data_IF_952814933707
#
_entry.id   IF_952814933707
#
_cell.length_a   1.000
_cell.length_b   1.000
_cell.length_c   1.000
_cell.angle_alpha   90.00
_cell.angle_beta   90.00
_cell.angle_gamma   90.00
#
_symmetry.space_group_name_H-M   'P 1'
#
loop_
_entity.id
_entity.type
_entity.pdbx_description
1 polymer ?
#
# COMPACT_ATOMS: atom_id res chain seq x y z
N UNK A 1 -26.98 7.49 -5.92
CA UNK A 1 -26.36 8.68 -4.39
C UNK A 1 -24.86 9.14 -4.70
N UNK A 2 -24.75 10.28 -5.06
CA UNK A 2 -23.20 10.99 -5.12
C UNK A 2 -23.33 11.48 -3.86
N UNK A 3 -22.19 10.77 -3.75
CA UNK A 3 -21.02 10.60 -2.06
C UNK A 3 -20.34 12.44 -2.37
N UNK A 4 -20.36 13.10 -1.85
CA UNK A 4 -19.58 14.53 -2.07
C UNK A 4 -18.80 14.51 -1.16
N UNK A 5 -16.76 14.10 -1.43
CA UNK A 5 -16.41 13.96 -0.24
C UNK A 5 -15.17 15.64 0.04
N UNK A 6 -15.81 16.26 0.81
CA UNK A 6 -15.31 17.71 1.33
C UNK A 6 -13.72 17.31 1.72
N UNK A 7 -12.97 17.18 1.17
CA UNK A 7 -11.14 17.43 1.32
C UNK A 7 -10.97 18.71 1.42
N UNK A 8 -10.68 18.89 2.57
CA UNK A 8 -10.07 20.56 2.94
C UNK A 8 -9.72 21.02 1.99
N UNK A 9 -10.69 22.04 1.06
CA UNK A 9 -10.15 23.20 -0.24
C UNK A 9 -9.59 23.90 0.25
N UNK A 10 -8.01 24.09 -0.29
CA UNK A 10 -7.22 24.99 -0.24
C UNK A 10 -7.58 26.58 -1.05
N UNK A 11 -8.26 27.37 -0.76
CA UNK A 11 -8.55 28.67 -1.53
C UNK A 11 -6.87 29.16 -1.78
N UNK A 12 -5.91 28.94 -2.08
CA UNK A 12 -4.74 30.03 -2.33
C UNK A 12 -5.37 31.42 -2.60
N UNK A 13 -5.84 32.32 -2.12
CA UNK A 13 -5.56 33.60 -2.10
C UNK A 13 -4.36 34.47 -2.52
N UNK A 14 -4.37 34.90 -3.61
CA UNK A 14 -3.06 35.72 -4.20
C UNK A 14 -3.72 37.43 -4.38
N UNK A 15 -3.19 37.61 -3.40
CA UNK A 15 -3.50 39.68 -3.50
C UNK A 15 -2.51 39.95 -3.55
N UNK A 16 -2.39 40.02 -5.61
CA UNK A 16 -1.77 41.61 -5.57
C UNK A 16 -2.19 41.33 -6.55
N UNK A 17 -2.70 43.32 -7.39
CA UNK A 17 -3.26 43.78 -8.64
C UNK A 17 -2.59 43.68 -9.71
N UNK A 18 -3.31 43.08 -10.86
CA UNK A 18 -3.17 43.00 -12.20
C UNK A 18 -4.08 41.53 -12.73
N UNK A 19 -5.25 42.54 -13.46
CA UNK A 19 -6.29 41.49 -14.13
C UNK A 19 -5.68 40.19 -14.88
N UNK A 20 -5.38 39.32 -14.52
CA UNK A 20 -5.34 38.23 -15.42
C UNK A 20 -5.99 37.14 -14.09
N UNK A 21 -7.01 36.58 -14.73
CA UNK A 21 -8.23 35.81 -14.01
C UNK A 21 -7.87 34.64 -14.44
N UNK A 22 -6.21 33.90 -14.23
CA UNK A 22 -6.66 32.62 -14.44
C UNK A 22 -7.78 31.92 -13.27
N UNK A 23 -8.49 31.34 -13.71
CA UNK A 23 -9.48 30.85 -12.67
C UNK A 23 -8.95 29.51 -12.72
N UNK A 24 -8.23 29.28 -11.45
CA UNK A 24 -7.56 28.17 -10.77
C UNK A 24 -8.69 27.30 -10.67
N UNK A 25 -9.01 26.21 -11.53
CA UNK A 25 -10.18 25.05 -11.69
C UNK A 25 -9.53 24.49 -10.23
N UNK A 26 -10.92 24.59 -9.45
CA UNK A 26 -10.95 24.11 -7.98
C UNK A 26 -10.64 22.28 -8.48
N UNK A 27 -9.54 21.95 -8.15
CA UNK A 27 -9.31 20.33 -8.39
C UNK A 27 -10.51 19.47 -7.73
N UNK A 28 -10.95 18.53 -8.97
CA UNK A 28 -11.60 17.36 -8.23
C UNK A 28 -11.45 16.30 -6.87
N UNK A 29 -12.10 16.13 -6.56
CA UNK A 29 -11.84 15.42 -4.96
C UNK A 29 -11.18 14.14 -5.69
N UNK A 30 -11.22 13.60 -6.88
CA UNK A 30 -10.57 12.54 -7.29
C UNK A 30 -8.86 13.04 -7.56
N UNK A 31 -8.48 14.20 -8.35
CA UNK A 31 -7.56 14.88 -8.55
C UNK A 31 -7.02 15.21 -7.17
N UNK A 32 -7.76 15.47 -5.65
CA UNK A 32 -6.55 15.45 -4.74
C UNK A 32 -6.54 14.08 -4.21
N UNK A 33 -7.27 13.11 -4.05
CA UNK A 33 -6.76 11.67 -3.54
C UNK A 33 -5.58 11.62 -4.79
N UNK A 34 -6.15 11.21 -5.77
CA UNK A 34 -4.41 11.21 -6.81
C UNK A 34 -3.09 11.92 -6.26
N UNK A 35 -3.15 13.58 -5.95
CA UNK A 35 -1.58 13.85 -5.53
C UNK A 35 -1.34 13.44 -4.21
N UNK A 36 -2.89 12.81 -3.07
CA UNK A 36 -2.25 12.60 -1.82
C UNK A 36 -1.82 11.09 -1.79
N UNK A 37 -2.26 10.51 -2.76
CA UNK A 37 -1.19 9.05 -3.19
C UNK A 37 0.09 8.97 -3.82
N UNK A 38 0.04 9.94 -4.55
CA UNK A 38 1.79 9.96 -5.21
C UNK A 38 2.54 10.31 -4.22
N UNK A 39 1.93 11.10 -3.19
CA UNK A 39 3.12 12.19 -1.90
C UNK A 39 3.29 10.80 -0.85
N UNK A 40 2.46 10.27 -0.33
CA UNK A 40 2.22 8.98 0.50
C UNK A 40 3.14 7.28 0.06
N UNK A 41 2.93 7.14 -1.09
CA UNK A 41 3.61 6.29 -2.12
C UNK A 41 5.35 6.03 -0.81
N UNK A 42 6.00 6.76 -0.89
CA UNK A 42 7.34 6.52 -0.27
C UNK A 42 7.17 5.95 1.49
N UNK A 43 6.12 6.78 1.85
CA UNK A 43 5.72 6.13 3.42
C UNK A 43 5.00 4.53 2.91
N UNK A 44 4.19 3.96 2.67
CA UNK A 44 3.84 3.02 2.20
C UNK A 44 5.15 2.13 1.68
N UNK A 45 6.16 2.44 0.84
CA UNK A 45 7.31 1.52 0.75
C UNK A 45 8.22 1.55 1.88
N UNK A 46 8.22 2.95 2.66
CA UNK A 46 8.80 2.04 4.00
C UNK A 46 8.07 1.50 5.03
N UNK A 47 6.60 1.37 5.19
CA UNK A 47 5.61 0.44 5.56
C UNK A 47 6.29 -0.86 5.49
N UNK A 48 6.13 -1.29 3.91
CA UNK A 48 6.82 -2.76 3.46
C UNK A 48 7.73 -3.11 4.07
N UNK A 49 8.92 -2.08 3.56
CA UNK A 49 10.42 -2.63 3.98
C UNK A 49 10.30 -3.25 5.44
N UNK A 50 9.93 -2.38 6.64
CA UNK A 50 10.00 -2.30 7.83
C UNK A 50 9.11 -3.82 8.13
N UNK A 51 8.19 -4.39 7.09
CA UNK A 51 7.69 -5.75 7.29
C UNK A 51 8.01 -6.64 7.03
N UNK A 52 9.43 -6.58 5.95
CA UNK A 52 9.87 -7.47 5.34
C UNK A 52 11.00 -7.62 5.86
N UNK A 53 11.29 -8.50 6.90
CA UNK A 53 12.31 -8.64 7.87
C UNK A 53 13.15 -9.85 7.48
N UNK A 54 12.62 -10.04 5.85
CA UNK A 54 13.38 -11.47 4.95
C UNK A 54 14.20 -10.94 3.94
N UNK A 55 13.90 -9.66 3.90
CA UNK A 55 14.62 -9.25 2.35
C UNK A 55 14.10 -9.47 1.17
N UNK A 56 12.64 -9.83 1.40
CA UNK A 56 12.11 -10.51 0.32
C UNK A 56 11.53 -9.88 -1.19
N UNK A 57 11.23 -8.35 -0.58
CA UNK A 57 11.27 -7.15 -2.09
C UNK A 57 12.55 -6.66 -2.27
N UNK A 58 12.20 -6.96 -3.84
CA UNK A 58 13.01 -6.42 -4.63
C UNK A 58 12.50 -5.48 -5.53
N UNK A 59 11.30 -5.41 -5.59
CA UNK A 59 10.63 -4.36 -6.35
C UNK A 59 9.31 -4.01 -5.88
N UNK A 60 8.96 -2.70 -5.39
CA UNK A 60 7.09 -2.38 -5.86
C UNK A 60 7.09 -1.55 -6.86
N UNK A 61 5.79 -1.84 -6.71
CA UNK A 61 4.92 -1.54 -8.50
C UNK A 61 3.33 -0.82 -7.85
N UNK A 62 2.82 0.27 -8.25
CA UNK A 62 2.23 0.73 -7.85
C UNK A 62 0.98 1.00 -8.46
N UNK A 63 -0.06 0.18 -8.58
CA UNK A 63 -1.09 0.41 -9.55
C UNK A 63 -1.71 2.11 -9.83
N UNK A 64 -2.08 2.17 -11.37
CA UNK A 64 -2.46 3.42 -11.61
C UNK A 64 -3.65 3.96 -10.58
N UNK A 65 -4.51 3.32 -10.97
CA UNK A 65 -6.20 3.60 -9.72
C UNK A 65 -5.93 3.55 -8.73
N UNK A 66 -6.68 5.18 -8.49
CA UNK A 66 -6.95 5.41 -7.15
C UNK A 66 -8.53 5.63 -6.83
N UNK A 67 -8.55 5.23 -6.07
CA UNK A 67 -10.09 4.80 -5.43
C UNK A 67 -10.12 5.79 -4.27
N UNK A 68 -11.62 6.25 -4.02
CA UNK A 68 -12.16 6.74 -2.83
C UNK A 68 -12.92 5.53 -1.91
N UNK A 69 -12.94 5.37 -1.02
CA UNK A 69 -14.04 4.12 -0.49
C UNK A 69 -15.12 5.08 0.17
N UNK A 70 -16.07 4.22 0.69
CA UNK A 70 -17.13 5.11 1.27
C UNK A 70 -17.05 6.13 2.71
N UNK A 71 -16.17 5.69 3.24
CA UNK A 71 -15.53 6.37 4.83
C UNK A 71 -14.37 7.65 4.07
N UNK A 72 -14.25 7.78 3.13
CA UNK A 72 -13.59 8.67 2.67
C UNK A 72 -11.89 8.47 2.32
N UNK A 73 -11.54 7.28 2.75
CA UNK A 73 -9.98 7.16 2.88
C UNK A 73 -9.70 6.64 1.82
N UNK A 74 -8.80 7.10 1.07
CA UNK A 74 -8.11 6.89 -0.42
C UNK A 74 -6.98 5.84 -0.75
N UNK A 75 -7.82 4.52 -1.10
CA UNK A 75 -7.03 3.27 -1.34
C UNK A 75 -6.49 3.95 -2.57
N UNK A 76 -4.49 2.87 -2.39
CA UNK A 76 -3.47 2.47 -3.41
C UNK A 76 -3.40 1.44 -3.48
N UNK A 77 -3.43 0.30 -4.47
CA UNK A 77 -2.91 -0.93 -4.65
C UNK A 77 -1.65 -1.03 -5.64
N UNK A 78 -1.47 -1.76 -5.50
CA UNK A 78 0.11 -2.56 -5.88
C UNK A 78 0.66 -4.02 -5.50
N UNK A 79 1.67 -4.20 -5.79
CA UNK A 79 2.61 -5.96 -5.83
C UNK A 79 3.89 -5.90 -5.74
N UNK A 80 4.31 -6.57 -5.25
CA UNK A 80 5.69 -7.01 -5.17
C UNK A 80 6.31 -8.11 -6.19
N UNK A 81 7.41 -7.46 -6.44
CA UNK A 81 8.40 -8.49 -7.64
C UNK A 81 7.88 -9.21 -8.96
N UNK A 82 7.24 -8.05 -9.29
CA UNK A 82 6.47 -8.25 -10.76
C UNK A 82 5.33 -9.71 -10.68
N UNK A 83 4.73 -10.30 -9.62
CA UNK A 83 3.72 -11.01 -9.09
C UNK A 83 2.37 -10.60 -8.72
N UNK A 84 1.71 -10.21 -9.64
CA UNK A 84 0.43 -9.66 -8.65
C UNK A 84 -0.65 -10.23 -8.43
N UNK A 85 -0.75 -11.66 -8.86
CA UNK A 85 -1.27 -12.27 -8.39
C UNK A 85 -1.56 -13.52 -7.12
N UNK A 86 0.12 -12.90 -6.89
CA UNK A 86 0.33 -13.72 -5.48
C UNK A 86 1.01 -12.29 -4.64
N UNK A 87 1.57 -11.28 -4.49
CA UNK A 87 2.10 -10.62 -3.71
C UNK A 87 1.75 -8.92 -3.65
N UNK A 88 0.36 -9.07 -3.79
CA UNK A 88 -0.62 -7.57 -3.83
C UNK A 88 -0.80 -7.29 -2.37
N UNK A 89 -0.64 -6.03 -2.42
CA UNK A 89 -1.43 -4.96 -1.26
C UNK A 89 -2.28 -4.42 -1.33
N UNK A 90 -2.84 -3.35 -0.51
CA UNK A 90 -4.14 -2.43 -0.41
C UNK A 90 -3.52 -1.74 0.76
N UNK A 91 -3.40 -0.54 0.42
CA UNK A 91 -3.05 0.53 1.37
C UNK A 91 -4.33 1.60 1.37
N UNK A 92 -4.86 1.65 2.66
CA UNK A 92 -5.85 3.04 3.27
C UNK A 92 -4.95 4.22 3.48
N UNK A 93 -5.30 5.38 2.95
CA UNK A 93 -4.70 6.52 3.26
C UNK A 93 -6.03 7.46 3.92
N UNK A 94 -5.54 7.70 4.96
CA UNK A 94 -6.39 8.96 5.65
C UNK A 94 -5.80 10.20 5.57
N UNK A 95 -6.69 10.90 4.68
CA UNK A 95 -5.83 11.99 3.51
C UNK A 95 -6.06 13.15 4.99
N UNK A 96 -7.18 13.59 6.16
CA UNK A 96 -7.04 14.35 6.96
C UNK A 96 -6.31 14.25 8.41
N UNK A 97 -5.89 12.84 8.72
CA UNK A 97 -4.80 12.38 9.70
C UNK A 97 -3.34 12.25 8.40
N UNK A 98 -3.29 12.61 7.30
CA UNK A 98 -1.84 12.85 6.30
C UNK A 98 -1.27 11.36 7.00
N UNK A 99 -1.55 10.22 7.39
CA UNK A 99 -1.19 9.26 7.27
C UNK A 99 -1.75 7.52 6.77
N UNK A 100 -1.01 6.53 7.05
CA UNK A 100 -1.58 4.89 6.39
C UNK A 100 -2.23 4.89 7.59
N UNK A 101 -3.86 4.45 7.29
CA UNK A 101 -5.00 3.94 7.99
C UNK A 101 -4.56 2.26 8.36
N UNK A 102 -4.37 1.56 7.17
CA UNK A 102 -3.99 0.10 7.11
C UNK A 102 -3.83 -0.14 5.92
N UNK A 103 -3.11 -1.54 6.26
CA UNK A 103 -2.76 -2.38 4.92
C UNK A 103 -3.00 -3.50 5.18
N UNK A 104 -3.30 -4.06 3.72
CA UNK A 104 -3.68 -5.35 3.69
C UNK A 104 -2.77 -6.21 2.29
N UNK A 105 -2.85 -7.39 2.74
CA UNK A 105 -1.95 -8.23 1.87
C UNK A 105 -2.62 -9.44 1.18
N UNK A 106 -1.93 -9.88 0.06
CA UNK A 106 -2.21 -11.32 -0.34
C UNK A 106 -1.83 -12.26 0.67
N UNK A 107 -2.50 -13.28 0.85
CA UNK A 107 -2.27 -14.69 1.66
C UNK A 107 -0.73 -14.75 1.40
N UNK A 108 -0.42 -14.95 0.19
CA UNK A 108 1.00 -15.65 0.18
C UNK A 108 1.98 -14.55 0.51
N UNK A 109 1.91 -13.48 0.16
CA UNK A 109 2.92 -12.19 0.83
C UNK A 109 2.75 -11.96 2.48
N UNK A 110 1.30 -12.18 2.97
CA UNK A 110 1.44 -12.37 4.21
C UNK A 110 2.46 -12.93 5.01
N UNK A 111 2.43 -14.36 4.66
CA UNK A 111 3.63 -15.64 4.73
C UNK A 111 4.76 -15.12 4.54
N UNK A 112 5.15 -14.29 3.59
CA UNK A 112 6.30 -13.86 3.15
C UNK A 112 7.15 -12.85 4.51
N UNK A 113 6.19 -12.00 4.81
CA UNK A 113 5.94 -11.16 6.12
C UNK A 113 6.45 -11.73 7.62
N UNK A 114 6.06 -13.31 7.45
CA UNK A 114 5.48 -13.55 8.94
C UNK A 114 7.08 -13.73 9.53
N UNK A 115 7.51 -13.65 11.03
CA UNK A 115 8.70 -14.00 11.76
C UNK A 115 7.98 -14.92 12.39
N UNK A 116 8.34 -16.37 12.12
CA UNK A 116 8.21 -17.30 12.50
C UNK A 116 8.45 -17.32 14.10
N UNK A 117 9.52 -16.79 14.33
CA UNK A 117 9.88 -17.31 16.10
C UNK A 117 9.08 -16.70 16.98
N UNK A 118 8.20 -15.95 16.26
CA UNK A 118 6.68 -15.53 17.45
C UNK A 118 5.83 -16.64 17.46
N UNK A 119 5.29 -17.78 16.43
CA UNK A 119 5.17 -18.67 16.10
C UNK A 119 5.60 -20.10 16.93
N UNK A 120 6.77 -19.94 17.30
CA UNK A 120 7.48 -21.48 17.92
C UNK A 120 6.98 -22.47 18.39
N UNK A 121 5.58 -22.11 19.01
CA UNK A 121 4.57 -22.58 19.74
C UNK A 121 3.65 -23.28 19.20
N UNK A 122 3.57 -23.07 18.26
CA UNK A 122 2.45 -23.32 16.49
C UNK A 122 3.28 -23.70 15.49
N UNK A 123 4.41 -24.49 15.71
CA UNK A 123 4.73 -24.99 14.40
C UNK A 123 4.29 -25.80 13.30
N UNK A 124 2.80 -25.91 13.24
CA UNK A 124 2.16 -26.64 12.39
C UNK A 124 1.61 -25.69 11.35
N UNK A 125 1.84 -24.66 11.60
CA UNK A 125 1.40 -23.46 11.10
C UNK A 125 2.47 -22.89 9.71
N UNK A 126 3.76 -23.33 10.38
CA UNK A 126 4.64 -23.15 9.55
C UNK A 126 4.88 -24.47 8.82
N UNK A 127 4.52 -25.40 9.04
CA UNK A 127 4.71 -26.63 8.67
C UNK A 127 3.80 -26.97 6.96
N UNK A 128 2.19 -26.57 7.48
CA UNK A 128 1.41 -26.31 6.62
C UNK A 128 1.54 -25.23 5.74
N UNK A 129 1.92 -24.47 5.73
CA UNK A 129 2.32 -23.45 4.80
C UNK A 129 3.72 -23.84 3.70
N UNK A 130 4.98 -24.14 4.80
CA UNK A 130 5.32 -25.07 3.54
C UNK A 130 5.11 -26.66 2.42
N UNK A 131 4.12 -27.02 3.19
CA UNK A 131 3.33 -28.28 2.53
C UNK A 131 2.57 -27.89 1.66
N UNK A 132 2.36 -26.93 1.40
CA UNK A 132 1.45 -25.69 0.00
C UNK A 132 2.30 -25.50 -1.14
N UNK A 133 3.31 -25.10 -0.94
CA UNK A 133 4.68 -24.91 -1.94
C UNK A 133 4.87 -25.48 -2.89
N UNK A 134 5.10 -25.51 -3.67
CA UNK A 134 6.13 -26.72 -4.58
C UNK A 134 7.16 -26.84 -3.99
N UNK A 135 8.24 -27.91 -4.37
CA UNK A 135 9.34 -28.19 -3.48
C UNK A 135 10.38 -26.77 -3.65
N UNK A 136 10.39 -26.29 -5.47
CA UNK A 136 10.91 -24.75 -5.92
C UNK A 136 10.59 -23.79 -5.00
N UNK A 137 9.75 -23.85 -4.70
CA UNK A 137 8.91 -22.60 -4.10
C UNK A 137 9.23 -22.30 -2.53
N UNK A 138 9.33 -23.65 -1.94
CA UNK A 138 9.74 -24.46 -0.98
C UNK A 138 11.27 -24.26 -0.09
N UNK A 139 12.09 -24.40 -1.37
CA UNK A 139 13.62 -24.03 -0.89
C UNK A 139 13.59 -22.60 -1.40
N UNK A 140 13.38 -21.88 -1.76
CA UNK A 140 13.57 -20.65 -2.07
C UNK A 140 13.23 -19.53 -0.74
N UNK A 141 12.53 -19.93 -0.37
CA UNK A 141 11.14 -19.53 0.45
C UNK A 141 11.91 -20.09 2.02
N UNK A 142 12.90 -21.00 2.13
CA UNK A 142 13.74 -21.34 3.23
C UNK A 142 14.68 -20.78 3.11
N UNK A 143 15.84 -20.75 2.19
CA UNK A 143 16.93 -19.70 1.58
C UNK A 143 16.68 -18.13 2.47
N UNK A 144 15.02 -17.94 1.75
CA UNK A 144 14.66 -16.31 2.14
C UNK A 144 14.68 -15.87 3.38
N UNK A 145 14.63 -16.76 4.59
CA UNK A 145 14.52 -16.47 5.77
C UNK A 145 15.61 -17.21 6.39
N UNK A 146 16.92 -17.38 5.69
CA UNK A 146 17.55 -18.48 6.43
C UNK A 146 17.80 -19.73 6.71
N UNK A 147 17.16 -20.06 6.58
CA UNK A 147 16.99 -21.68 6.59
C UNK A 147 17.49 -22.96 5.79
N UNK A 148 17.75 -23.78 5.81
CA UNK A 148 18.26 -25.02 5.13
C UNK A 148 17.14 -25.87 4.52
#
# INVERSE_FOLDING_TARGET
MLLILNFDKKKETNDAGGKNIVEEREKSDQEIAEDFAEKMKPKVEEHLHKRDIHNFIKNITFEKDVTINPMGDIIIDGYINNEPEKYGFSASLQYRAKKIGSMSYDPELSYRFKDWDKFKDEPELKENYLKRLSEKEREQYLKDIGEK
#
